data_IF_591666232437
#
_entry.id   IF_591666232437
#
_cell.length_a   1.000
_cell.length_b   1.000
_cell.length_c   1.000
_cell.angle_alpha   90.00
_cell.angle_beta   90.00
_cell.angle_gamma   90.00
#
_symmetry.space_group_name_H-M   'P 1'
#
loop_
_entity.id
_entity.type
_entity.pdbx_description
1 polymer ?
#
# COMPACT_ATOMS: atom_id res chain seq x y z
N UNK A 1 31.33 3.09 -4.12
CA UNK A 1 30.67 3.69 -4.83
C UNK A 1 30.58 4.99 -3.65
N UNK A 2 30.39 5.54 -4.35
CA UNK A 2 29.97 7.10 -3.10
C UNK A 2 28.43 7.51 -3.41
N UNK A 3 27.77 7.16 -2.38
CA UNK A 3 26.17 7.54 -2.40
C UNK A 3 26.02 9.25 -2.21
N UNK A 4 25.49 10.02 -3.46
CA UNK A 4 25.35 11.10 -3.47
C UNK A 4 24.11 11.76 -2.56
N UNK A 5 23.89 12.20 -1.19
CA UNK A 5 22.25 12.44 -0.35
C UNK A 5 21.73 13.52 -0.92
N UNK A 6 20.58 13.97 -1.33
CA UNK A 6 19.84 14.95 -1.92
C UNK A 6 20.18 16.14 -0.19
N UNK A 7 20.30 17.05 -0.51
CA UNK A 7 20.21 18.22 0.36
C UNK A 7 18.98 18.11 1.15
N UNK A 8 18.79 19.19 2.25
CA UNK A 8 17.46 19.24 2.95
C UNK A 8 16.45 20.06 2.19
N UNK A 9 17.12 21.09 1.00
CA UNK A 9 16.14 22.01 0.07
C UNK A 9 16.04 21.15 -0.97
N UNK A 10 16.58 20.13 -1.54
CA UNK A 10 15.81 19.36 -2.70
C UNK A 10 14.51 18.84 -2.36
N UNK A 11 14.77 17.64 -1.05
CA UNK A 11 13.99 17.16 -0.36
C UNK A 11 12.76 17.83 0.03
N UNK A 12 12.57 19.11 0.60
CA UNK A 12 11.34 20.53 1.10
C UNK A 12 10.93 20.29 -0.62
N UNK A 13 11.68 20.91 -1.37
CA UNK A 13 11.42 21.11 -3.05
C UNK A 13 10.33 19.95 -3.75
N UNK A 14 10.75 18.78 -3.13
CA UNK A 14 10.43 17.63 -3.88
C UNK A 14 8.89 17.72 -2.77
N UNK A 15 8.93 17.64 -1.82
CA UNK A 15 7.62 17.42 -0.99
C UNK A 15 6.60 18.58 -1.79
N UNK A 16 7.15 19.80 -1.54
CA UNK A 16 5.83 20.99 -1.64
C UNK A 16 5.72 21.00 -3.17
N UNK A 17 6.22 20.75 -3.86
CA UNK A 17 5.62 20.78 -5.09
C UNK A 17 6.48 20.22 -6.52
N UNK A 18 7.38 19.11 -6.60
CA UNK A 18 8.26 18.80 -7.66
C UNK A 18 7.76 17.06 -7.77
N UNK A 19 7.78 17.05 -6.70
CA UNK A 19 7.41 14.91 -6.79
C UNK A 19 5.91 14.89 -5.95
N UNK A 20 5.13 15.24 -6.13
CA UNK A 20 3.54 15.25 -5.60
C UNK A 20 2.01 14.80 -6.35
N UNK A 21 1.23 14.19 -6.32
CA UNK A 21 0.23 14.00 -6.80
C UNK A 21 -0.98 15.30 -6.08
N UNK A 22 -0.38 16.20 -5.96
CA UNK A 22 -1.98 16.85 -5.01
C UNK A 22 -2.20 17.69 -6.27
N UNK A 23 -3.71 18.00 -6.18
CA UNK A 23 -4.54 18.50 -7.15
C UNK A 23 -4.65 17.29 -8.40
N UNK A 24 -3.64 16.37 -8.88
CA UNK A 24 -3.93 16.07 -10.04
C UNK A 24 -5.36 15.25 -10.27
N UNK A 25 -6.06 14.69 -9.86
CA UNK A 25 -7.45 14.38 -9.28
C UNK A 25 -8.32 15.30 -9.26
N UNK A 26 -8.29 16.72 -9.03
CA UNK A 26 -9.26 17.49 -8.37
C UNK A 26 -8.74 17.78 -6.76
N UNK A 27 -9.11 19.32 -6.50
CA UNK A 27 -8.45 19.79 -4.76
C UNK A 27 -9.79 18.72 -4.03
N UNK A 28 -10.47 18.23 -4.27
CA UNK A 28 -11.48 17.59 -3.42
C UNK A 28 -11.54 15.75 -3.83
N UNK A 29 -10.32 15.61 -4.58
CA UNK A 29 -10.06 14.19 -4.21
C UNK A 29 -10.12 13.50 -3.13
N UNK A 30 -9.52 12.14 -2.68
CA UNK A 30 -9.86 11.77 -1.36
C UNK A 30 -9.07 10.02 -1.94
N UNK A 31 -9.35 9.94 -3.07
CA UNK A 31 -8.74 8.29 -3.74
C UNK A 31 -7.00 8.26 -4.06
N UNK A 32 -6.40 9.64 -4.06
CA UNK A 32 -4.81 9.60 -4.71
C UNK A 32 -4.55 8.74 -5.56
N UNK A 33 -3.93 7.69 -5.59
CA UNK A 33 -3.57 6.46 -6.50
C UNK A 33 -4.36 5.97 -7.30
N UNK A 34 -5.32 5.25 -6.01
CA UNK A 34 -6.56 4.28 -6.47
C UNK A 34 -7.05 5.10 -7.82
N UNK A 35 -7.05 6.49 -8.48
CA UNK A 35 -7.55 6.75 -9.46
C UNK A 35 -6.86 5.79 -10.43
N UNK A 36 -5.91 5.25 -10.19
CA UNK A 36 -5.52 4.68 -11.98
C UNK A 36 -5.97 3.81 -12.26
N UNK A 37 -7.06 2.46 -10.86
CA UNK A 37 -7.66 1.67 -11.28
C UNK A 37 -8.71 2.28 -12.22
N UNK A 38 -9.43 1.60 -13.18
CA UNK A 38 -10.09 1.19 -14.58
C UNK A 38 -11.36 0.10 -14.00
N UNK A 39 -12.13 0.10 -15.06
CA UNK A 39 -12.52 -1.34 -15.56
C UNK A 39 -11.91 -2.13 -16.36
N UNK A 40 -11.10 -0.76 -17.43
CA UNK A 40 -10.57 -1.80 -18.09
C UNK A 40 -9.20 -2.68 -18.01
N UNK A 41 -8.47 -1.36 -16.45
CA UNK A 41 -7.34 -2.24 -16.04
C UNK A 41 -7.45 -3.51 -15.20
N UNK A 42 -8.43 -3.37 -14.43
CA UNK A 42 -9.10 -4.88 -14.36
C UNK A 42 -9.14 -6.12 -15.00
N UNK A 43 -9.71 -5.53 -15.93
CA UNK A 43 -9.69 -6.41 -17.63
C UNK A 43 -8.25 -6.90 -18.09
N UNK A 44 -7.58 -5.87 -18.60
CA UNK A 44 -6.50 -6.56 -18.62
C UNK A 44 -5.47 -7.07 -17.17
N UNK A 45 -5.94 -7.02 -16.14
CA UNK A 45 -5.56 -8.63 -14.96
C UNK A 45 -5.69 -9.09 -15.02
N UNK A 46 -7.07 -9.32 -15.28
CA UNK A 46 -7.70 -10.76 -15.21
C UNK A 46 -7.52 -11.74 -16.53
N UNK A 47 -7.30 -11.15 -18.11
CA UNK A 47 -6.55 -11.37 -18.93
C UNK A 47 -5.37 -11.93 -18.71
N UNK A 48 -4.86 -12.07 -17.36
CA UNK A 48 -3.31 -12.35 -17.24
C UNK A 48 -3.32 -13.94 -16.18
N UNK A 49 -4.68 -14.19 -16.43
CA UNK A 49 -4.61 -15.84 -15.34
C UNK A 49 -4.99 -16.81 -16.42
N UNK A 50 -3.80 -17.88 -15.98
CA UNK A 50 -3.67 -19.09 -17.09
C UNK A 50 -4.69 -20.27 -15.66
N UNK A 51 -4.07 -20.72 -15.11
CA UNK A 51 -4.72 -21.79 -14.49
C UNK A 51 -5.86 -21.44 -13.35
N UNK A 52 -6.36 -20.20 -13.22
CA UNK A 52 -7.62 -20.28 -12.48
C UNK A 52 -6.91 -20.59 -10.30
N UNK A 53 -5.65 -20.85 -10.08
CA UNK A 53 -5.06 -21.08 -8.99
C UNK A 53 -5.26 -19.49 -7.88
N UNK A 54 -6.00 -19.80 -7.25
CA UNK A 54 -6.26 -18.43 -6.34
C UNK A 54 -4.77 -18.58 -4.98
N UNK A 55 -3.55 -17.85 -5.10
CA UNK A 55 -3.06 -17.67 -4.11
C UNK A 55 -2.81 -16.44 -2.70
N UNK A 56 -2.77 -17.08 -1.28
CA UNK A 56 -3.24 -15.53 -0.69
C UNK A 56 -1.95 -15.07 -0.38
N UNK A 57 -1.91 -13.73 -0.34
CA UNK A 57 -0.85 -13.00 -0.48
C UNK A 57 -0.68 -12.72 0.96
N UNK A 58 -1.76 -12.80 1.61
CA UNK A 58 -1.87 -12.51 3.37
C UNK A 58 -1.03 -12.99 3.92
N UNK A 59 -0.34 -12.42 5.00
CA UNK A 59 0.73 -13.00 6.29
C UNK A 59 -0.25 -13.61 7.00
N UNK A 60 0.02 -15.05 7.43
CA UNK A 60 -0.95 -15.91 8.53
C UNK A 60 -0.91 -15.19 9.99
N UNK A 61 -2.07 -15.59 10.66
CA UNK A 61 -2.19 -14.76 11.82
C UNK A 61 -1.77 -15.85 12.92
N UNK A 62 -0.79 -15.51 13.78
CA UNK A 62 0.00 -16.02 14.57
C UNK A 62 -0.71 -15.44 15.69
N UNK A 63 -1.38 -16.33 16.54
CA UNK A 63 -1.84 -16.33 17.80
C UNK A 63 -1.04 -16.86 19.09
N UNK A 64 0.17 -17.70 18.68
CA UNK A 64 1.24 -18.23 19.70
C UNK A 64 2.29 -16.76 19.99
N UNK A 65 2.82 -16.90 20.93
CA UNK A 65 3.77 -15.86 21.36
C UNK A 65 4.81 -16.62 20.79
N UNK A 66 5.90 -15.84 19.88
CA UNK A 66 7.14 -15.96 18.98
C UNK A 66 8.07 -14.61 19.37
N UNK A 67 9.23 -14.75 18.52
CA UNK A 67 10.24 -13.72 18.22
C UNK A 67 9.62 -12.52 17.71
N UNK A 68 9.14 -13.03 16.37
CA UNK A 68 8.48 -12.28 15.84
C UNK A 68 7.05 -12.10 16.04
N UNK A 69 6.08 -12.99 16.79
CA UNK A 69 5.28 -12.17 16.92
C UNK A 69 4.95 -12.24 19.00
N UNK A 70 5.63 -11.14 19.76
CA UNK A 70 6.31 -10.96 21.13
C UNK A 70 4.63 -11.01 21.85
N UNK A 71 3.37 -9.95 20.94
CA UNK A 71 2.29 -9.74 21.49
C UNK A 71 1.24 -10.09 20.58
N UNK A 72 0.74 -11.26 20.35
CA UNK A 72 -0.22 -12.21 19.65
C UNK A 72 -1.59 -11.55 19.60
N UNK A 73 -2.37 -11.74 18.80
CA UNK A 73 -3.56 -11.10 18.73
C UNK A 73 -4.65 -12.07 19.87
N UNK A 74 -4.99 -10.91 20.56
CA UNK A 74 -5.90 -11.43 21.91
C UNK A 74 -7.66 -11.06 21.10
N UNK A 75 -8.16 -12.58 21.31
CA UNK A 75 -9.83 -12.08 21.01
C UNK A 75 -10.64 -12.14 22.00
N UNK A 76 -11.10 -10.73 22.22
CA UNK A 76 -11.67 -10.82 23.43
C UNK A 76 -13.45 -11.07 22.95
N UNK A 77 -13.97 -11.95 23.78
CA UNK A 77 -15.73 -12.01 23.81
C UNK A 77 -16.03 -10.98 24.52
N UNK A 78 -17.36 -10.36 24.14
CA UNK A 78 -18.04 -9.58 25.49
C UNK A 78 -19.10 -9.95 25.10
N UNK A 79 -19.27 -10.22 26.73
CA UNK A 79 -20.79 -11.00 27.14
C UNK A 79 -21.41 -9.77 26.70
N UNK A 80 -23.17 -10.40 26.07
CA UNK A 80 -24.40 -9.71 26.20
C UNK A 80 -24.84 -9.25 27.28
#
# INVERSE_FOLDING_TARGET
MTVSWPSQKDLLAWIEGDLNNWGRWGTDDQKGTLNHLSPEKTLEALALVSEGAAVSCARPVEFKASVDVPRPPQHFMVSA
#
